data_IF_444149168217
#
_entry.id   IF_444149168217
#
_cell.length_a   1.000
_cell.length_b   1.000
_cell.length_c   1.000
_cell.angle_alpha   90.00
_cell.angle_beta   90.00
_cell.angle_gamma   90.00
#
_symmetry.space_group_name_H-M   'P 1'
#
loop_
_entity.id
_entity.type
_entity.pdbx_description
1 polymer ?
#
# COMPACT_ATOMS: atom_id res chain seq x y z
N UNK A 1 35.69 13.32 -80.54
CA UNK A 1 35.90 12.97 -78.83
C UNK A 1 35.23 14.75 -77.98
N UNK A 2 34.24 13.86 -77.83
CA UNK A 2 33.50 13.53 -76.54
C UNK A 2 33.49 15.65 -75.34
N UNK A 3 32.46 15.91 -75.07
CA UNK A 3 31.69 15.72 -73.86
C UNK A 3 32.10 16.52 -72.63
N UNK A 4 30.90 16.69 -72.11
CA UNK A 4 31.52 17.47 -70.26
C UNK A 4 31.48 18.89 -70.30
N UNK A 5 30.57 19.96 -71.12
CA UNK A 5 30.45 20.90 -71.01
C UNK A 5 29.06 21.86 -70.40
N UNK A 6 28.38 21.40 -70.90
CA UNK A 6 26.78 21.38 -71.00
C UNK A 6 25.66 20.62 -69.99
N UNK A 7 26.43 19.72 -68.73
CA UNK A 7 25.62 19.36 -68.01
C UNK A 7 25.69 19.38 -66.31
N UNK A 8 26.80 20.65 -66.14
CA UNK A 8 26.91 21.30 -64.67
C UNK A 8 26.33 22.34 -64.47
N UNK A 9 25.53 23.36 -65.00
CA UNK A 9 24.71 24.64 -64.64
C UNK A 9 23.06 23.99 -64.06
N UNK A 10 22.65 22.62 -64.51
CA UNK A 10 21.19 22.65 -64.18
C UNK A 10 21.20 22.13 -62.73
N UNK A 11 21.81 21.23 -62.35
CA UNK A 11 22.15 20.10 -61.21
C UNK A 11 22.73 21.26 -59.94
N UNK A 12 22.93 22.57 -59.89
CA UNK A 12 23.28 23.29 -58.53
C UNK A 12 22.31 24.23 -58.23
N UNK A 13 21.48 24.36 -58.89
CA UNK A 13 20.17 25.03 -58.37
C UNK A 13 19.03 24.12 -57.84
N UNK A 14 18.96 23.18 -57.65
CA UNK A 14 17.95 22.48 -56.78
C UNK A 14 18.32 21.60 -55.67
N UNK A 15 19.45 22.12 -55.08
CA UNK A 15 19.80 21.90 -53.83
C UNK A 15 19.55 22.83 -52.68
N UNK A 16 19.12 23.87 -53.05
CA UNK A 16 18.60 25.34 -51.85
C UNK A 16 17.47 25.07 -51.82
N UNK A 17 16.29 24.27 -51.72
CA UNK A 17 15.19 24.51 -51.25
C UNK A 17 14.63 23.16 -50.24
N UNK A 18 14.27 23.24 -49.56
CA UNK A 18 13.95 22.37 -48.73
C UNK A 18 14.59 21.84 -47.68
N UNK A 19 15.39 22.50 -47.05
CA UNK A 19 15.23 22.88 -45.22
C UNK A 19 14.47 24.05 -45.22
N UNK A 20 12.65 23.31 -45.52
CA UNK A 20 12.27 24.29 -44.65
C UNK A 20 12.08 23.81 -43.62
N UNK A 21 12.46 25.09 -42.74
CA UNK A 21 12.19 25.05 -41.10
C UNK A 21 11.25 24.19 -40.78
N UNK A 22 11.33 22.75 -40.17
CA UNK A 22 10.34 22.27 -39.42
C UNK A 22 10.21 23.38 -38.08
N UNK A 23 9.37 24.36 -38.37
CA UNK A 23 8.54 25.17 -37.31
C UNK A 23 7.87 24.22 -36.48
N UNK A 24 8.86 23.99 -35.62
CA UNK A 24 7.28 22.94 -34.49
C UNK A 24 6.53 23.70 -34.03
N UNK A 25 5.46 23.91 -34.41
CA UNK A 25 4.04 24.68 -34.01
C UNK A 25 4.45 24.02 -32.71
N UNK A 26 4.72 25.04 -31.80
CA UNK A 26 4.19 25.15 -30.31
C UNK A 26 3.04 25.82 -29.78
N UNK A 27 2.33 24.44 -29.51
CA UNK A 27 1.34 25.03 -29.24
C UNK A 27 0.95 25.50 -28.16
N UNK A 28 1.20 26.83 -27.60
CA UNK A 28 0.92 26.73 -25.98
C UNK A 28 -0.64 27.09 -25.12
N UNK A 29 -0.99 25.72 -25.12
CA UNK A 29 -2.21 25.95 -23.52
C UNK A 29 -1.92 26.79 -22.65
N UNK A 30 -3.09 27.36 -22.52
CA UNK A 30 -3.19 28.69 -20.91
C UNK A 30 -4.14 27.94 -20.51
N UNK A 31 -3.62 26.95 -18.98
CA UNK A 31 -4.31 26.65 -18.38
C UNK A 31 -4.79 27.90 -17.05
N UNK A 32 -5.90 28.37 -16.79
CA UNK A 32 -6.49 29.05 -15.94
C UNK A 32 -5.81 27.86 -14.73
N UNK A 33 -5.40 29.14 -13.59
CA UNK A 33 -5.22 28.08 -12.53
C UNK A 33 -6.39 28.88 -11.54
N UNK A 34 -7.11 28.02 -10.66
CA UNK A 34 -8.24 28.89 -9.70
C UNK A 34 -7.71 29.40 -8.73
N UNK A 35 -7.82 30.90 -8.45
CA UNK A 35 -7.79 31.96 -7.70
C UNK A 35 -8.28 31.89 -6.27
N UNK A 36 -9.10 30.87 -6.27
CA UNK A 36 -9.65 30.86 -4.61
C UNK A 36 -10.00 29.09 -4.66
N UNK A 37 -9.76 28.83 -3.58
CA UNK A 37 -9.99 27.27 -3.09
C UNK A 37 -11.53 27.19 -3.26
N UNK A 38 -11.78 25.80 -3.90
CA UNK A 38 -13.37 25.70 -4.29
C UNK A 38 -13.81 25.40 -2.76
N UNK A 39 -14.94 25.60 -2.42
CA UNK A 39 -14.88 25.31 -1.11
C UNK A 39 -15.66 23.95 -1.02
N UNK A 40 -15.42 23.15 -1.85
CA UNK A 40 -15.74 21.56 -1.64
C UNK A 40 -14.45 20.98 -1.49
N UNK A 41 -12.85 21.86 -1.81
CA UNK A 41 -11.46 21.20 -1.55
C UNK A 41 -11.54 20.92 0.20
N UNK A 42 -11.05 20.07 0.36
CA UNK A 42 -9.90 19.41 1.37
C UNK A 42 -9.05 19.75 1.92
N UNK A 43 -9.04 19.87 3.31
CA UNK A 43 -7.60 20.31 3.54
C UNK A 43 -6.64 18.90 3.63
N UNK A 44 -5.64 18.69 3.14
CA UNK A 44 -4.93 17.77 3.31
C UNK A 44 -4.22 17.40 4.41
N UNK A 45 -4.67 16.41 5.26
CA UNK A 45 -4.22 15.96 6.66
C UNK A 45 -2.52 15.88 6.77
N UNK A 46 -1.71 16.18 7.05
CA UNK A 46 -0.57 16.29 7.66
C UNK A 46 0.28 15.46 7.83
N UNK A 47 -0.06 14.11 7.54
CA UNK A 47 0.03 12.74 7.75
C UNK A 47 -0.42 11.98 6.33
N UNK A 48 -0.68 12.94 5.46
CA UNK A 48 -0.95 12.13 4.25
C UNK A 48 -0.20 10.97 3.06
N UNK A 49 1.26 11.76 3.66
CA UNK A 49 2.45 10.39 3.17
C UNK A 49 2.42 8.96 4.02
N UNK A 50 2.61 8.48 3.59
CA UNK A 50 2.99 6.94 4.58
C UNK A 50 3.55 6.10 2.89
N UNK A 51 4.09 4.97 3.77
CA UNK A 51 4.78 3.84 2.96
C UNK A 51 3.89 3.19 3.46
N UNK A 52 3.82 1.78 2.41
CA UNK A 52 3.27 0.36 2.55
C UNK A 52 4.43 -0.50 2.59
N UNK A 53 4.46 -1.39 3.83
CA UNK A 53 5.44 -2.38 3.13
C UNK A 53 4.38 -4.22 3.31
N UNK A 54 4.65 -4.99 2.85
CA UNK A 54 3.93 -5.67 2.05
C UNK A 54 4.40 -7.03 3.77
N UNK A 55 3.52 -7.81 4.09
CA UNK A 55 4.05 -8.55 5.31
C UNK A 55 4.78 -9.60 5.08
N UNK A 56 4.97 -10.43 4.38
CA UNK A 56 6.29 -11.39 3.84
C UNK A 56 7.66 -10.41 3.66
N UNK A 57 7.81 -9.49 3.46
CA UNK A 57 8.59 -8.67 3.54
C UNK A 57 9.31 -8.03 4.68
N UNK A 58 8.39 -7.85 5.56
CA UNK A 58 8.85 -6.69 7.05
C UNK A 58 10.51 -7.15 7.01
N UNK A 59 10.41 -8.35 7.43
CA UNK A 59 12.05 -8.97 8.21
C UNK A 59 13.08 -8.02 7.21
N UNK A 60 12.83 -7.76 5.87
CA UNK A 60 13.79 -7.59 4.80
C UNK A 60 13.82 -5.72 5.18
N UNK A 61 12.78 -5.22 5.41
CA UNK A 61 12.94 -3.73 5.58
C UNK A 61 13.85 -3.41 7.66
N UNK A 62 13.78 -4.32 8.00
CA UNK A 62 14.79 -4.20 8.93
C UNK A 62 16.22 -3.54 9.00
N UNK A 63 16.46 -2.62 8.30
CA UNK A 63 17.89 -1.87 7.45
C UNK A 63 17.29 -0.58 7.89
N UNK A 64 19.01 -0.23 7.85
CA UNK A 64 19.34 1.68 7.88
C UNK A 64 18.69 1.92 6.57
N UNK A 65 18.63 1.56 5.38
CA UNK A 65 18.43 2.40 4.19
C UNK A 65 16.91 2.70 4.79
N UNK A 66 15.98 1.20 4.72
CA UNK A 66 15.00 1.30 5.12
C UNK A 66 14.13 2.67 6.01
N UNK A 67 14.94 2.28 7.44
CA UNK A 67 14.86 3.62 8.54
C UNK A 67 14.96 5.10 8.36
N UNK A 68 16.49 5.13 7.63
CA UNK A 68 16.43 6.19 6.57
C UNK A 68 15.47 7.06 6.06
N UNK A 69 15.05 6.46 5.08
CA UNK A 69 13.96 6.61 4.34
C UNK A 69 12.52 7.12 4.90
N UNK A 70 12.08 6.10 5.66
CA UNK A 70 10.86 6.48 7.01
C UNK A 70 11.80 7.80 7.75
N UNK A 71 12.31 8.05 8.01
CA UNK A 71 12.78 9.15 8.55
C UNK A 71 12.68 10.41 7.83
N UNK A 72 13.13 10.25 7.00
CA UNK A 72 13.37 11.67 6.02
C UNK A 72 12.31 12.26 5.58
N UNK A 73 11.10 10.87 5.08
CA UNK A 73 10.01 11.37 5.09
C UNK A 73 9.41 11.74 5.94
N UNK A 74 9.03 11.64 7.45
CA UNK A 74 8.87 11.85 8.68
C UNK A 74 9.43 13.60 8.69
N UNK A 75 10.34 13.76 8.28
CA UNK A 75 10.93 15.07 8.90
C UNK A 75 10.76 16.28 7.93
N UNK A 76 9.78 15.88 6.62
CA UNK A 76 9.24 16.54 5.55
C UNK A 76 8.27 16.70 5.63
N UNK A 77 7.09 16.64 6.44
CA UNK A 77 5.48 16.53 6.51
C UNK A 77 5.50 17.12 8.49
N UNK A 78 4.25 17.83 8.59
CA UNK A 78 3.87 17.80 10.14
C UNK A 78 3.36 17.28 11.02
N UNK A 79 3.55 15.94 10.43
CA UNK A 79 3.42 14.57 11.41
C UNK A 79 4.17 13.49 11.11
N UNK A 80 3.90 12.67 11.88
CA UNK A 80 4.58 11.30 12.03
C UNK A 80 4.63 10.30 10.92
N UNK A 81 4.77 10.17 10.16
CA UNK A 81 5.00 9.43 9.01
C UNK A 81 3.96 8.04 9.06
N UNK A 82 3.10 7.72 8.22
CA UNK A 82 2.35 6.12 8.44
C UNK A 82 2.76 5.34 7.81
N UNK A 83 2.89 4.37 8.35
CA UNK A 83 3.40 2.43 7.89
C UNK A 83 2.53 1.86 8.29
N UNK A 84 2.24 1.19 6.52
CA UNK A 84 0.90 -0.23 6.78
C UNK A 84 1.74 -1.06 6.44
N UNK A 85 1.52 -1.89 7.22
CA UNK A 85 2.08 -3.11 7.00
C UNK A 85 0.80 -4.33 6.41
N UNK A 86 0.67 -4.86 5.43
CA UNK A 86 -0.29 -5.80 5.18
C UNK A 86 -0.20 -6.20 3.98
N UNK A 87 -1.08 -6.04 2.94
CA UNK A 87 -1.16 -6.35 1.47
C UNK A 87 -1.48 -7.80 1.05
N UNK A 88 -1.70 -8.58 0.32
CA UNK A 88 -2.13 -10.03 -0.35
C UNK A 88 -1.19 -11.24 0.76
N UNK A 89 0.03 -10.89 1.19
CA UNK A 89 0.60 -11.85 1.95
C UNK A 89 -0.18 -11.45 3.32
N UNK A 90 -0.70 -10.30 3.74
CA UNK A 90 -1.28 -10.48 5.31
C UNK A 90 -2.10 -11.16 5.48
N UNK A 91 -2.71 -11.68 4.12
CA UNK A 91 -4.34 -12.67 4.40
C UNK A 91 -3.85 -13.94 4.34
N UNK A 92 -2.80 -14.43 4.10
CA UNK A 92 -1.83 -15.75 4.13
C UNK A 92 -0.82 -16.25 4.91
N UNK A 93 -0.90 -15.18 6.39
CA UNK A 93 0.17 -15.57 7.34
C UNK A 93 -0.77 -16.52 8.58
N UNK A 94 -0.20 -17.11 9.27
CA UNK A 94 0.20 -18.07 10.29
C UNK A 94 0.86 -17.11 10.99
N UNK A 95 0.23 -17.75 12.65
CA UNK A 95 1.46 -17.22 13.91
C UNK A 95 1.60 -18.63 14.83
N UNK A 96 2.82 -19.00 14.84
CA UNK A 96 2.89 -20.08 15.64
C UNK A 96 4.24 -19.49 17.10
N UNK A 97 3.52 -19.26 17.96
CA UNK A 97 4.57 -19.20 19.33
C UNK A 97 5.81 -19.56 19.00
N UNK A 98 5.94 -21.21 19.21
CA UNK A 98 7.16 -21.63 19.45
C UNK A 98 8.10 -21.21 17.90
N UNK A 99 7.86 -21.08 16.86
CA UNK A 99 8.75 -20.60 15.19
C UNK A 99 10.10 -19.47 16.16
N UNK A 100 10.86 -19.94 15.89
CA UNK A 100 12.12 -18.74 16.10
C UNK A 100 12.44 -17.83 14.89
N UNK A 101 12.27 -18.45 13.46
CA UNK A 101 12.61 -17.64 12.83
C UNK A 101 11.40 -16.65 12.58
N UNK A 102 11.69 -15.47 12.25
CA UNK A 102 11.19 -14.07 11.87
C UNK A 102 9.74 -14.39 11.05
N UNK A 103 10.27 -15.31 10.17
CA UNK A 103 9.43 -16.01 9.31
C UNK A 103 9.72 -17.58 8.79
N UNK A 104 9.24 -18.30 8.44
CA UNK A 104 9.48 -19.91 7.51
C UNK A 104 8.35 -19.90 6.46
N UNK A 105 8.28 -20.42 5.64
CA UNK A 105 7.56 -20.81 4.40
C UNK A 105 7.54 -22.52 4.21
N UNK A 106 6.49 -23.47 4.24
CA UNK A 106 6.23 -24.49 4.13
C UNK A 106 6.91 -25.13 3.01
N UNK A 107 6.72 -24.06 1.58
CA UNK A 107 6.93 -24.45 0.52
C UNK A 107 8.51 -23.83 -0.01
N UNK A 108 9.15 -23.56 0.50
CA UNK A 108 10.79 -23.14 0.18
C UNK A 108 10.81 -21.46 0.41
N UNK A 109 11.29 -20.74 0.10
CA UNK A 109 11.87 -19.34 0.20
C UNK A 109 10.31 -18.69 0.51
N UNK A 110 10.96 -17.65 1.53
CA UNK A 110 9.68 -16.73 1.71
C UNK A 110 9.70 -15.45 0.72
N UNK A 111 10.98 -14.80 0.14
CA UNK A 111 11.20 -14.09 -0.73
C UNK A 111 10.16 -14.24 -2.12
N UNK A 112 10.11 -13.66 -2.44
CA UNK A 112 9.21 -12.97 -4.08
C UNK A 112 7.54 -13.45 -4.18
N UNK A 113 7.07 -13.91 -3.17
CA UNK A 113 5.41 -14.15 -3.73
C UNK A 113 4.74 -13.76 -2.65
N UNK A 114 3.87 -12.67 -2.71
CA UNK A 114 2.79 -12.43 -2.06
C UNK A 114 2.02 -13.17 -1.93
N UNK A 115 1.71 -14.51 -2.64
CA UNK A 115 0.40 -15.34 -2.91
C UNK A 115 0.50 -16.47 -2.37
N UNK A 116 2.18 -16.95 -1.28
CA UNK A 116 1.88 -17.89 -0.50
C UNK A 116 1.70 -17.77 0.65
N UNK A 117 1.42 -19.15 1.51
CA UNK A 117 1.38 -19.13 3.06
C UNK A 117 2.64 -19.22 3.61
N UNK A 118 2.56 -18.61 4.48
CA UNK A 118 3.66 -18.43 5.68
C UNK A 118 3.64 -17.93 7.12
N UNK A 119 4.62 -18.90 8.22
CA UNK A 119 4.29 -18.78 9.15
C UNK A 119 5.30 -17.92 10.15
N UNK A 120 4.46 -16.66 10.70
CA UNK A 120 5.26 -15.80 11.90
C UNK A 120 5.97 -16.34 12.93
N UNK A 121 6.76 -16.09 13.44
CA UNK A 121 7.12 -15.83 14.68
C UNK A 121 7.10 -14.68 15.50
N UNK A 122 7.33 -15.16 17.04
CA UNK A 122 7.87 -13.50 17.74
C UNK A 122 8.77 -12.99 17.06
N UNK A 123 9.62 -12.87 16.75
CA UNK A 123 10.87 -12.46 16.33
C UNK A 123 10.41 -11.45 14.84
N UNK A 124 9.35 -11.35 14.26
CA UNK A 124 9.06 -10.92 13.25
C UNK A 124 8.39 -9.53 14.13
N UNK A 125 8.00 -9.27 14.87
CA UNK A 125 7.50 -8.24 15.67
C UNK A 125 8.50 -7.38 16.07
N UNK A 126 9.57 -7.82 16.09
CA UNK A 126 11.18 -6.95 16.85
C UNK A 126 11.45 -5.41 15.32
N UNK A 127 11.05 -6.15 14.08
CA UNK A 127 10.98 -5.50 13.08
C UNK A 127 10.26 -3.52 13.43
N UNK A 128 9.52 -3.71 14.18
CA UNK A 128 8.54 -2.47 14.48
C UNK A 128 8.81 -1.65 15.31
N UNK A 129 10.48 -2.35 15.95
CA UNK A 129 11.15 -1.31 16.77
C UNK A 129 11.92 -0.75 16.56
N UNK A 130 12.32 -1.02 14.75
CA UNK A 130 13.12 -0.21 14.44
C UNK A 130 12.99 1.35 14.25
N UNK A 131 11.25 1.47 13.26
CA UNK A 131 10.83 2.62 13.18
C UNK A 131 9.83 3.12 14.20
N UNK A 132 10.54 3.54 14.79
CA UNK A 132 10.35 4.48 16.46
C UNK A 132 9.70 5.97 16.23
N UNK A 133 10.12 6.61 15.11
CA UNK A 133 9.24 7.71 14.51
C UNK A 133 8.18 7.55 13.94
N UNK A 134 7.98 6.36 13.49
CA UNK A 134 6.47 5.97 12.75
C UNK A 134 5.73 5.92 13.63
N UNK A 135 4.32 5.71 12.86
CA UNK A 135 2.73 5.60 13.47
C UNK A 135 2.20 4.28 12.54
N UNK A 136 1.43 3.34 13.11
CA UNK A 136 1.63 2.04 12.00
C UNK A 136 0.07 1.82 11.84
N UNK A 137 -0.51 1.45 10.92
CA UNK A 137 -1.39 0.84 10.52
C UNK A 137 -1.06 -0.58 10.20
N UNK A 138 -1.67 -1.82 10.76
CA UNK A 138 -1.55 -3.34 10.37
C UNK A 138 -2.54 -4.12 10.56
N UNK A 139 -2.23 -5.13 9.41
CA UNK A 139 -3.54 -5.79 9.20
C UNK A 139 -3.93 -7.10 9.60
N UNK A 140 -5.23 -7.50 10.36
CA UNK A 140 -6.04 -8.34 10.76
C UNK A 140 -5.83 -9.90 9.87
N UNK A 141 -5.13 -10.81 9.91
CA UNK A 141 -4.94 -11.77 8.98
C UNK A 141 -6.38 -12.57 8.71
N UNK A 142 -7.64 -11.93 7.60
CA UNK A 142 -8.89 -12.50 7.54
C UNK A 142 -7.87 -13.60 6.36
N UNK A 143 -7.92 -13.93 5.26
CA UNK A 143 -8.29 -14.43 4.52
C UNK A 143 -9.68 -15.25 4.34
N UNK A 144 -9.22 -16.17 3.27
CA UNK A 144 -10.58 -17.17 2.92
C UNK A 144 -10.56 -17.87 4.37
N UNK A 145 -11.91 -17.76 5.03
CA UNK A 145 -12.13 -18.69 5.99
C UNK A 145 -11.14 -18.02 7.48
N UNK A 146 -11.72 -17.47 7.98
CA UNK A 146 -10.80 -16.81 9.02
C UNK A 146 -10.19 -17.53 10.48
N UNK A 147 -9.78 -17.45 10.49
CA UNK A 147 -9.21 -18.46 11.58
C UNK A 147 -8.68 -17.23 13.07
N UNK A 148 -10.39 -17.22 13.91
CA UNK A 148 -9.81 -16.26 14.83
C UNK A 148 -8.88 -16.18 15.72
N UNK A 149 -8.35 -17.35 16.10
CA UNK A 149 -6.95 -17.73 17.24
C UNK A 149 -5.41 -17.05 16.64
N UNK A 150 -5.86 -17.53 14.97
CA UNK A 150 -4.63 -16.62 14.41
C UNK A 150 -4.75 -15.01 14.22
N UNK A 151 -6.08 -14.94 13.62
CA UNK A 151 -6.34 -13.43 13.73
C UNK A 151 -5.83 -12.62 15.23
N UNK A 152 -6.01 -13.07 15.98
CA UNK A 152 -6.00 -12.65 17.67
C UNK A 152 -4.47 -12.30 17.62
N UNK A 153 -3.62 -13.63 17.37
CA UNK A 153 -2.45 -13.71 18.31
C UNK A 153 -1.66 -13.13 16.80
N UNK A 154 -1.83 -12.96 15.58
CA UNK A 154 -0.97 -11.46 14.88
C UNK A 154 -1.52 -10.45 15.30
N UNK A 155 -2.58 -9.83 15.51
CA UNK A 155 -2.89 -8.43 15.89
C UNK A 155 -2.36 -8.42 17.23
N UNK A 156 -2.83 -9.33 18.66
CA UNK A 156 -1.82 -8.87 19.61
C UNK A 156 -0.31 -8.74 19.70
N UNK A 157 0.33 -9.25 18.95
CA UNK A 157 1.95 -9.65 19.06
C UNK A 157 2.31 -8.50 18.15
N UNK A 158 1.46 -7.67 17.05
CA UNK A 158 1.85 -6.16 16.47
C UNK A 158 1.73 -5.38 17.24
N UNK A 159 0.13 -4.77 17.96
CA UNK A 159 -0.25 -4.37 18.90
C UNK A 159 0.52 -4.05 20.09
N UNK A 160 1.41 -5.45 20.76
CA UNK A 160 2.22 -5.01 21.60
C UNK A 160 3.30 -4.28 20.96
N UNK A 161 4.08 -4.73 19.54
CA UNK A 161 5.63 -4.34 19.41
C UNK A 161 5.11 -3.11 19.32
N UNK A 162 4.07 -2.56 18.75
CA UNK A 162 3.66 -0.73 18.22
C UNK A 162 3.51 0.48 19.46
N UNK A 163 2.62 -0.54 20.23
CA UNK A 163 1.98 0.35 21.35
C UNK A 163 0.65 0.88 21.47
N UNK A 164 -0.37 1.35 22.18
CA UNK A 164 -1.38 2.16 21.44
C UNK A 164 -0.85 3.65 21.13
N UNK A 165 0.33 4.53 21.96
CA UNK A 165 0.41 5.73 21.17
C UNK A 165 0.57 5.50 19.59
N UNK A 166 1.28 4.18 19.18
CA UNK A 166 1.51 4.78 17.23
C UNK A 166 1.00 4.27 16.73
N UNK A 167 -0.40 3.15 16.99
CA UNK A 167 -1.19 2.78 16.26
C UNK A 167 -1.84 3.96 15.83
N UNK A 168 -2.38 3.72 14.60
CA UNK A 168 -3.27 4.58 13.49
C UNK A 168 -4.62 3.91 13.39
N UNK A 169 -4.54 2.63 12.69
CA UNK A 169 -5.88 1.76 12.87
C UNK A 169 -4.99 0.43 12.29
N UNK A 170 -6.46 -0.45 12.57
CA UNK A 170 -5.61 -1.93 12.47
C UNK A 170 -6.58 -2.28 11.34
N UNK A 171 -6.30 -2.89 10.09
CA UNK A 171 -6.79 -3.25 8.89
C UNK A 171 -7.32 -4.22 8.42
N UNK A 172 -8.81 -4.56 8.39
CA UNK A 172 -9.30 -6.05 8.58
C UNK A 172 -9.58 -6.62 7.25
N UNK A 173 -8.45 -7.22 6.67
CA UNK A 173 -8.04 -8.05 5.61
C UNK A 173 -7.60 -6.84 4.85
N UNK A 174 -6.97 -7.57 3.23
CA UNK A 174 -6.84 -7.22 1.99
C UNK A 174 -7.58 -7.50 0.74
N UNK A 175 -8.10 -6.41 0.17
CA UNK A 175 -8.20 -6.57 -1.36
C UNK A 175 -9.54 -7.68 -1.31
N UNK A 176 -10.73 -7.76 -0.31
CA UNK A 176 -11.59 -9.03 0.48
C UNK A 176 -12.60 -9.31 -0.89
N UNK A 177 -12.68 -8.59 -1.93
CA UNK A 177 -13.13 -8.80 -3.37
C UNK A 177 -12.45 -10.30 -3.90
N UNK A 178 -11.29 -10.84 -3.39
CA UNK A 178 -10.46 -11.83 -3.74
C UNK A 178 -10.79 -12.98 -3.72
N UNK A 179 -11.32 -12.92 -2.51
CA UNK A 179 -11.50 -14.66 -1.52
C UNK A 179 -12.83 -14.68 -1.31
N UNK A 180 -13.27 -13.46 -0.78
CA UNK A 180 -15.12 -13.17 -0.18
C UNK A 180 -16.29 -13.97 -1.44
N UNK A 181 -16.83 -14.57 -1.11
CA UNK A 181 -17.92 -14.99 -1.69
C UNK A 181 -18.96 -13.94 -2.07
N UNK A 182 -19.44 -13.24 -0.41
CA UNK A 182 -19.82 -11.72 -1.20
C UNK A 182 -19.61 -11.00 0.43
N UNK A 183 -19.93 -9.51 -0.60
CA UNK A 183 -19.99 -8.80 0.72
C UNK A 183 -20.46 -8.47 2.34
N UNK A 184 -21.91 -9.66 2.20
CA UNK A 184 -22.56 -10.36 3.06
C UNK A 184 -21.55 -10.64 4.30
N UNK A 185 -20.95 -11.87 3.56
CA UNK A 185 -19.73 -12.68 4.33
C UNK A 185 -18.35 -12.20 4.64
N UNK A 186 -17.78 -11.39 4.23
CA UNK A 186 -17.21 -10.01 4.74
C UNK A 186 -17.52 -9.58 6.15
N UNK A 187 -18.41 -9.08 5.92
CA UNK A 187 -19.32 -8.20 6.92
C UNK A 187 -19.48 -9.32 8.22
N UNK A 188 -19.76 -10.36 8.05
CA UNK A 188 -20.00 -11.47 9.45
C UNK A 188 -18.16 -11.55 10.28
N UNK A 189 -18.14 -11.90 8.77
CA UNK A 189 -16.37 -12.02 9.27
C UNK A 189 -15.38 -11.36 9.82
N UNK A 190 -15.78 -10.12 9.11
CA UNK A 190 -14.49 -8.54 9.49
C UNK A 190 -15.25 -8.37 10.99
N UNK A 191 -17.14 -8.14 11.25
CA UNK A 191 -17.25 -7.54 12.48
C UNK A 191 -16.89 -9.51 13.83
N UNK A 192 -17.04 -9.94 13.30
CA UNK A 192 -16.59 -11.15 14.42
C UNK A 192 -14.87 -10.86 15.15
N UNK A 193 -14.02 -10.55 13.71
CA UNK A 193 -13.06 -10.42 13.83
C UNK A 193 -12.42 -8.77 14.83
N UNK A 194 -12.95 -7.91 14.51
CA UNK A 194 -13.38 -6.62 15.59
C UNK A 194 -13.76 -6.53 16.43
N UNK A 195 -14.76 -7.42 16.93
CA UNK A 195 -15.40 -7.71 18.19
C UNK A 195 -14.56 -8.73 19.42
N UNK A 196 -13.74 -9.59 18.54
CA UNK A 196 -12.74 -10.60 19.18
C UNK A 196 -11.35 -9.13 19.30
N UNK A 197 -11.06 -9.13 18.56
CA UNK A 197 -9.67 -7.84 19.01
C UNK A 197 -10.06 -6.65 20.20
N UNK A 198 -11.14 -6.03 19.73
CA UNK A 198 -11.67 -5.04 21.10
C UNK A 198 -11.83 -5.74 22.31
N UNK A 199 -11.95 -6.66 22.32
CA UNK A 199 -12.44 -7.46 23.51
C UNK A 199 -11.13 -8.04 23.94
N UNK A 200 -9.79 -8.47 22.94
CA UNK A 200 -8.72 -9.04 23.80
C UNK A 200 -7.74 -7.74 23.92
N UNK A 201 -7.83 -6.65 23.49
CA UNK A 201 -6.98 -5.89 23.21
C UNK A 201 -7.31 -4.42 24.23
N UNK A 202 -8.81 -4.50 24.92
CA UNK A 202 -8.98 -3.44 25.57
C UNK A 202 -9.06 -2.19 24.39
N UNK A 203 -9.52 -1.82 23.51
CA UNK A 203 -9.54 -1.14 22.63
C UNK A 203 -10.61 0.00 22.43
N UNK A 204 -10.86 1.03 23.45
CA UNK A 204 -11.65 1.91 23.70
C UNK A 204 -12.34 2.79 22.16
N UNK A 205 -11.04 3.15 21.56
CA UNK A 205 -11.93 3.49 20.39
C UNK A 205 -10.78 3.48 19.14
N UNK A 206 -11.00 1.92 18.99
CA UNK A 206 -9.62 1.65 17.85
C UNK A 206 -10.23 2.38 16.35
N UNK A 207 -9.47 2.88 15.59
CA UNK A 207 -9.57 3.42 14.20
C UNK A 207 -9.33 2.02 13.34
N UNK A 208 -10.55 1.68 12.52
CA UNK A 208 -10.55 0.18 11.42
C UNK A 208 -10.45 0.75 10.22
N UNK A 209 -9.55 0.29 9.61
CA UNK A 209 -9.29 0.43 7.81
C UNK A 209 -9.85 -0.87 7.36
N UNK A 210 -11.08 -0.47 7.19
CA UNK A 210 -12.15 -1.46 6.03
C UNK A 210 -12.10 -0.80 4.70
N UNK A 211 -11.57 -2.08 3.87
CA UNK A 211 -11.47 -2.19 2.01
C UNK A 211 -13.01 -1.57 1.75
N UNK A 212 -12.89 -0.85 1.17
CA UNK A 212 -14.51 -0.23 0.67
C UNK A 212 -15.54 -1.24 -0.62
N UNK A 213 -14.49 -1.94 -1.39
CA UNK A 213 -15.09 -3.40 -1.98
C UNK A 213 -14.84 -4.83 -1.70
N UNK A 214 -16.34 -5.24 -1.70
CA UNK A 214 -15.87 -6.72 -1.21
C UNK A 214 -17.18 -7.07 -2.48
N UNK A 215 -17.12 -8.21 -3.42
CA UNK A 215 -18.04 -8.24 -4.37
C UNK A 215 -19.31 -9.38 -3.90
N UNK A 216 -20.04 -8.73 -4.27
CA UNK A 216 -21.31 -9.64 -4.92
C UNK A 216 -22.13 -8.79 -6.29
N UNK A 217 -22.50 -10.30 -7.00
CA UNK A 217 -22.71 -10.38 -7.94
C UNK A 217 -23.94 -8.93 -8.50
N UNK A 218 -23.52 -7.96 -9.33
CA UNK A 218 -24.13 -6.41 -9.49
C UNK A 218 -23.99 -5.39 -8.85
N UNK A 219 -24.10 -5.19 -7.47
CA UNK A 219 -23.78 -4.75 -7.06
C UNK A 219 -22.38 -4.71 -6.05
N UNK A 220 -21.54 -2.90 -6.13
CA UNK A 220 -20.72 -2.65 -4.81
C UNK A 220 -21.19 -2.05 -3.58
N UNK A 221 -21.81 -3.39 -2.70
CA UNK A 221 -21.82 -2.69 -0.99
C UNK A 221 -20.58 -2.01 -1.05
N UNK A 222 -20.50 -0.80 -0.95
CA UNK A 222 -19.38 0.14 0.04
C UNK A 222 -19.90 -0.25 1.60
N UNK A 223 -19.03 -1.45 1.60
CA UNK A 223 -19.21 -2.26 3.24
C UNK A 223 -18.56 -1.17 4.04
N UNK A 224 -18.39 -0.16 4.29
CA UNK A 224 -17.78 1.33 5.19
C UNK A 224 -18.93 1.45 5.61
N UNK A 225 -19.97 1.67 5.66
CA UNK A 225 -21.25 2.12 5.89
C UNK A 225 -22.31 1.09 6.87
N UNK A 226 -21.48 -0.21 6.44
CA UNK A 226 -21.93 -0.95 7.76
C UNK A 226 -21.17 -0.68 9.08
N UNK A 227 -19.82 -0.46 8.74
CA UNK A 227 -19.01 -0.31 10.08
C UNK A 227 -18.78 1.02 10.66
N UNK A 228 -19.47 2.21 9.69
CA UNK A 228 -19.20 3.53 10.38
C UNK A 228 -20.26 3.94 11.15
N UNK A 229 -21.26 2.94 12.01
CA UNK A 229 -22.30 2.86 13.24
C UNK A 229 -21.77 3.05 14.38
#
# INVERSE_FOLDING_TARGET
>A
MSSIAQVSVALAALLVLDVAAQATATSTQSILLPTVRPSTAFIVPPDFLGVGFESAYLPAYNNDFSENLVNSLGSRIAAPSTIRIGGPSGDKLTFDPNQKASTWCPTGDCVGYSNKAFVLGPSYFDTFKRFQSARFTFQASLGHNPNATNVIANVKHAYAAVGPSRLDAIAVGNEVNWYEDSAATYVADAQTAKDAITSVLDLKDPIWEIPDSAVGAGNPYAVKEVFDK
#
